data_IF_405223566948
#
_entry.id   IF_405223566948
#
_cell.length_a   1.000
_cell.length_b   1.000
_cell.length_c   1.000
_cell.angle_alpha   90.00
_cell.angle_beta   90.00
_cell.angle_gamma   90.00
#
_symmetry.space_group_name_H-M   'P 1'
#
loop_
_entity.id
_entity.type
_entity.pdbx_description
1 polymer ?
#
# COMPACT_ATOMS: atom_id res chain seq x y z
N UNK A 1 27.00 60.72 -0.08
CA UNK A 1 27.05 59.45 -0.80
C UNK A 1 26.08 58.57 0.80
N UNK A 2 24.67 58.49 0.07
CA UNK A 2 24.36 56.96 1.23
C UNK A 2 24.69 55.89 1.26
N UNK A 3 25.68 55.27 2.29
CA UNK A 3 25.83 53.63 1.97
C UNK A 3 24.58 52.76 1.89
N UNK A 4 24.52 52.14 0.94
CA UNK A 4 22.95 51.63 0.50
C UNK A 4 24.34 50.10 1.08
N UNK A 5 23.63 49.65 2.07
CA UNK A 5 24.33 47.96 2.25
C UNK A 5 23.09 46.90 1.69
N UNK A 6 23.91 46.62 1.18
CA UNK A 6 23.20 45.62 0.30
C UNK A 6 22.00 44.65 0.94
N UNK A 7 20.97 44.71 0.29
CA UNK A 7 19.51 44.07 0.97
C UNK A 7 19.69 42.46 0.97
N UNK A 8 20.05 42.09 1.76
CA UNK A 8 20.38 40.07 1.78
C UNK A 8 18.94 39.45 1.56
N UNK A 9 18.25 38.92 0.44
CA UNK A 9 16.91 38.71 0.38
C UNK A 9 17.46 37.00 0.81
N UNK A 10 17.51 36.70 1.69
CA UNK A 10 16.81 35.00 1.91
C UNK A 10 16.02 34.56 1.30
N UNK A 11 15.40 33.96 0.39
CA UNK A 11 15.08 33.60 -0.41
C UNK A 11 15.24 31.99 -0.30
N UNK A 12 15.60 31.57 1.16
CA UNK A 12 15.81 30.21 1.78
C UNK A 12 13.80 30.21 2.41
N UNK A 13 12.86 30.52 1.75
CA UNK A 13 11.39 30.54 2.58
C UNK A 13 11.26 28.77 2.46
N UNK A 14 10.24 28.68 3.42
CA UNK A 14 9.61 27.66 4.46
C UNK A 14 8.88 26.99 3.47
N UNK A 15 8.86 26.71 2.14
CA UNK A 15 7.99 25.72 1.46
C UNK A 15 8.93 24.53 1.13
N UNK A 16 10.22 24.75 1.08
CA UNK A 16 11.10 23.10 0.50
C UNK A 16 10.70 21.76 1.03
N UNK A 17 9.96 21.48 2.19
CA UNK A 17 9.24 20.32 2.71
C UNK A 17 7.99 20.49 2.30
N UNK A 18 7.58 21.74 1.76
CA UNK A 18 5.81 21.29 1.03
C UNK A 18 5.83 20.33 0.06
N UNK A 19 6.78 20.28 -0.90
CA UNK A 19 7.05 19.13 -1.93
C UNK A 19 6.69 17.98 -1.36
N UNK A 20 8.14 17.87 0.07
CA UNK A 20 8.28 16.33 0.75
C UNK A 20 6.86 16.01 1.46
N UNK A 21 6.17 16.65 1.84
CA UNK A 21 4.81 16.48 2.14
C UNK A 21 3.89 16.08 1.38
N UNK A 22 3.87 17.18 0.09
CA UNK A 22 2.74 16.29 -0.97
C UNK A 22 3.18 14.83 -1.27
N UNK A 23 4.37 14.41 -1.36
CA UNK A 23 4.54 13.49 -1.89
C UNK A 23 4.33 12.15 -0.92
N UNK A 24 4.46 12.34 0.60
CA UNK A 24 4.35 11.57 1.72
C UNK A 24 2.95 11.35 1.62
N UNK A 25 2.29 12.25 1.29
CA UNK A 25 0.18 12.38 1.60
C UNK A 25 -0.05 11.81 0.59
N UNK A 26 0.56 11.93 -0.97
CA UNK A 26 0.93 10.67 -2.32
C UNK A 26 0.75 9.21 -1.87
N UNK A 27 1.67 8.98 -1.35
CA UNK A 27 1.97 7.73 -0.99
C UNK A 27 1.33 7.02 0.07
N UNK A 28 0.70 7.65 1.05
CA UNK A 28 0.07 6.81 1.99
C UNK A 28 -1.16 6.99 1.71
N UNK A 29 -1.76 8.24 0.98
CA UNK A 29 -3.35 7.22 0.64
C UNK A 29 -3.20 6.59 -1.00
N UNK A 30 -2.45 6.68 -1.59
CA UNK A 30 -2.51 5.49 -2.72
C UNK A 30 -2.22 4.29 -2.28
N UNK A 31 -1.46 4.37 -1.11
CA UNK A 31 -0.99 3.20 -0.61
C UNK A 31 -2.45 2.43 0.21
N UNK A 32 -3.10 3.15 1.14
CA UNK A 32 -3.70 2.64 1.63
C UNK A 32 -4.85 2.67 0.56
N UNK A 33 -5.76 3.05 -0.44
CA UNK A 33 -6.47 2.28 -1.06
C UNK A 33 -6.10 1.43 -2.27
N UNK A 34 -5.09 1.29 -2.43
CA UNK A 34 -4.41 -0.21 -2.82
C UNK A 34 -4.73 -1.30 -1.94
N UNK A 35 -4.53 -0.85 -0.76
CA UNK A 35 -4.33 -2.24 0.20
C UNK A 35 -5.87 -2.51 0.87
N UNK A 36 -6.59 -1.19 0.66
CA UNK A 36 -7.49 -1.30 1.04
C UNK A 36 -8.98 -2.31 -0.18
N UNK A 37 -8.03 -1.79 -1.19
CA UNK A 37 -9.16 -2.58 -2.55
C UNK A 37 -8.69 -3.40 -2.81
N UNK A 38 -7.77 -4.29 -1.72
CA UNK A 38 -7.36 -6.08 -2.41
C UNK A 38 -6.75 -6.06 -2.96
N UNK A 39 -5.84 -4.97 -3.96
CA UNK A 39 -4.62 -5.28 -4.59
C UNK A 39 -3.31 -5.29 -4.28
N UNK A 40 -3.27 -5.05 -2.67
CA UNK A 40 -2.04 -5.18 -2.31
C UNK A 40 -2.38 -6.27 -1.21
N UNK A 41 -3.34 -6.41 -0.87
CA UNK A 41 -3.93 -6.88 0.23
C UNK A 41 -4.28 -8.55 -0.28
N UNK A 42 -4.45 -9.62 1.10
CA UNK A 42 -4.56 -11.09 1.14
C UNK A 42 -6.09 -11.27 0.41
N UNK A 43 -5.97 -11.67 -0.86
CA UNK A 43 -6.94 -12.83 -1.94
C UNK A 43 -7.25 -13.84 -1.20
N UNK A 44 -8.25 -14.10 -0.23
CA UNK A 44 -8.70 -15.17 0.32
C UNK A 44 -9.35 -16.26 -1.05
N UNK A 45 -8.41 -16.89 -1.27
CA UNK A 45 -8.86 -18.02 -2.06
C UNK A 45 -9.32 -19.37 -1.49
N UNK A 46 -10.61 -19.39 -1.17
CA UNK A 46 -11.33 -20.59 -1.00
C UNK A 46 -11.15 -21.90 -2.22
N UNK A 47 -10.52 -22.77 -1.87
CA UNK A 47 -10.43 -23.77 -1.83
C UNK A 47 -11.43 -24.79 -1.76
N UNK A 48 -12.56 -24.97 -2.26
CA UNK A 48 -13.12 -26.12 -2.13
C UNK A 48 -12.54 -27.48 -3.33
N UNK A 49 -12.38 -28.62 -2.32
CA UNK A 49 -11.80 -30.17 -2.26
C UNK A 49 -13.07 -31.12 -2.14
N UNK A 50 -13.51 -31.46 -3.21
CA UNK A 50 -14.47 -32.36 -3.07
C UNK A 50 -13.70 -33.76 -3.27
N UNK A 51 -14.04 -34.69 -2.63
CA UNK A 51 -13.35 -36.28 -2.73
C UNK A 51 -14.44 -36.81 -3.28
N UNK A 52 -13.95 -37.75 -4.00
CA UNK A 52 -14.83 -39.02 -4.83
C UNK A 52 -15.30 -39.89 -3.61
N UNK A 53 -16.70 -40.46 -3.64
CA UNK A 53 -16.79 -41.46 -2.64
C UNK A 53 -16.19 -42.69 -2.47
N UNK A 54 -15.68 -43.30 -1.47
CA UNK A 54 -14.88 -44.47 -1.01
C UNK A 54 -15.78 -45.16 -0.72
N UNK A 55 -16.42 -46.11 -1.74
CA UNK A 55 -17.14 -47.67 -1.18
C UNK A 55 -15.92 -48.24 -0.78
N UNK A 56 -16.58 -48.88 0.79
CA UNK A 56 -15.99 -50.17 1.52
C UNK A 56 -15.70 -51.23 0.82
N UNK A 57 -15.12 -52.20 0.46
CA UNK A 57 -14.69 -52.84 0.10
C UNK A 57 -16.09 -54.62 0.47
N UNK A 58 -16.68 -55.50 0.17
CA UNK A 58 -17.60 -55.90 0.55
C UNK A 58 -16.94 -57.08 0.89
N UNK A 59 -17.53 -57.13 2.57
CA UNK A 59 -16.82 -58.05 3.53
C UNK A 59 -16.74 -59.58 3.17
N UNK A 60 -15.69 -59.80 2.34
CA UNK A 60 -16.07 -61.58 1.59
C UNK A 60 -16.82 -62.63 3.15
N UNK A 61 -17.74 -63.31 3.05
CA UNK A 61 -17.80 -64.00 3.90
C UNK A 61 -17.22 -65.11 3.30
N UNK A 62 -16.37 -66.21 3.91
CA UNK A 62 -16.10 -67.70 3.84
C UNK A 62 -16.98 -68.37 4.36
#
# INVERSE_FOLDING_TARGET
MSDREPTVIDTGGSGGWAVAAILLIVIIAGGLILFEGGYLGTRNVDIDVSLPKVEAPQPITR
#
